data_IF_930078277716
#
_entry.id   IF_930078277716
#
_cell.length_a   1.000
_cell.length_b   1.000
_cell.length_c   1.000
_cell.angle_alpha   90.00
_cell.angle_beta   90.00
_cell.angle_gamma   90.00
#
_symmetry.space_group_name_H-M   'P 1'
#
loop_
_entity.id
_entity.type
_entity.pdbx_description
1 polymer ?
#
# COMPACT_ATOMS: atom_id res chain seq x y z
N UNK A 1 -8.41 9.09 -4.36
CA UNK A 1 -8.47 7.67 -4.76
C UNK A 1 -8.88 6.68 -4.11
N UNK A 2 -10.45 6.38 -3.93
CA UNK A 2 -11.15 6.23 -3.26
C UNK A 2 -11.53 4.49 -3.89
N UNK A 3 -12.71 3.93 -3.26
CA UNK A 3 -13.42 3.04 -3.59
C UNK A 3 -14.34 2.42 -2.81
N UNK A 4 -15.62 2.15 -3.34
CA UNK A 4 -16.78 1.64 -2.70
C UNK A 4 -16.89 0.72 -1.82
N UNK A 5 -15.54 0.89 -1.31
CA UNK A 5 -14.92 -0.20 0.26
C UNK A 5 -14.66 0.88 0.98
N UNK A 6 -14.01 1.95 1.01
CA UNK A 6 -12.98 2.74 1.67
C UNK A 6 -13.26 4.20 1.36
N UNK A 7 -14.69 4.78 0.53
CA UNK A 7 -14.89 5.86 0.83
C UNK A 7 -15.67 6.68 1.58
N UNK A 8 -16.90 5.67 2.41
CA UNK A 8 -17.36 6.43 3.35
C UNK A 8 -16.54 6.71 4.61
N UNK A 9 -15.77 5.94 5.07
CA UNK A 9 -14.58 5.66 5.94
C UNK A 9 -13.14 7.07 5.72
N UNK A 10 -13.53 6.95 4.73
CA UNK A 10 -12.31 8.17 4.06
C UNK A 10 -12.83 9.50 4.51
N UNK A 11 -14.43 9.75 4.14
CA UNK A 11 -14.57 11.05 4.22
C UNK A 11 -15.19 11.40 5.75
N UNK A 12 -15.21 10.30 6.59
CA UNK A 12 -15.59 10.32 7.90
C UNK A 12 -13.88 10.97 8.87
N UNK A 13 -13.32 10.47 7.89
CA UNK A 13 -11.71 10.66 8.82
C UNK A 13 -11.13 11.64 8.11
N UNK A 14 -11.65 12.22 6.93
CA UNK A 14 -10.73 13.95 6.37
C UNK A 14 -10.95 14.88 7.35
N UNK A 15 -12.19 14.38 7.71
CA UNK A 15 -12.91 15.58 8.64
C UNK A 15 -12.20 15.95 9.94
N UNK A 16 -11.32 15.16 10.37
CA UNK A 16 -10.08 15.71 10.91
C UNK A 16 -9.41 16.51 10.69
N UNK A 17 -9.10 16.99 9.72
CA UNK A 17 -8.06 17.89 8.91
C UNK A 17 -8.63 18.75 8.63
N UNK A 18 -10.17 19.14 9.14
CA UNK A 18 -10.79 20.70 8.51
C UNK A 18 -10.22 21.61 9.57
N UNK A 19 -9.65 22.63 8.95
CA UNK A 19 -9.07 24.19 9.41
C UNK A 19 -6.97 23.94 9.71
N UNK A 20 -6.76 22.43 8.92
CA UNK A 20 -5.46 22.20 8.85
C UNK A 20 -5.24 22.89 7.39
N UNK A 21 -3.59 23.88 7.23
CA UNK A 21 -3.71 24.34 5.83
C UNK A 21 -2.92 23.52 4.52
N UNK A 22 -4.55 22.63 4.42
CA UNK A 22 -4.37 21.53 3.14
C UNK A 22 -5.60 21.53 2.67
N UNK A 23 -5.81 21.39 1.54
CA UNK A 23 -6.98 20.89 0.79
C UNK A 23 -6.86 19.21 0.31
N UNK A 24 -7.77 18.76 0.52
CA UNK A 24 -8.26 17.03 0.62
C UNK A 24 -9.47 17.28 -0.74
N UNK A 25 -8.88 16.82 -1.14
CA UNK A 25 -9.84 15.88 -2.77
C UNK A 25 -10.22 14.88 -2.63
N UNK A 26 -11.27 13.89 -2.64
CA UNK A 26 -11.60 12.93 -2.90
C UNK A 26 -12.42 12.49 -4.25
N UNK A 27 -12.02 11.21 -4.74
CA UNK A 27 -12.87 10.70 -5.81
C UNK A 27 -12.78 9.53 -5.97
N UNK A 28 -13.68 8.78 -6.37
CA UNK A 28 -14.27 7.39 -6.48
C UNK A 28 -13.24 6.89 -7.64
N UNK A 29 -12.89 5.57 -7.57
CA UNK A 29 -12.33 4.90 -8.42
C UNK A 29 -13.82 3.98 -8.98
N UNK A 30 -13.37 3.69 -10.30
CA UNK A 30 -14.56 2.84 -11.13
C UNK A 30 -14.94 1.35 -10.12
N UNK A 31 -16.10 0.99 -10.31
CA UNK A 31 -16.49 -0.27 -10.08
C UNK A 31 -16.88 -1.22 -10.57
N UNK A 32 -16.39 -2.68 -10.92
CA UNK A 32 -16.52 -3.59 -12.64
C UNK A 32 -17.07 -4.77 -11.81
N UNK A 33 -18.34 -5.34 -12.34
CA UNK A 33 -19.06 -6.66 -11.61
C UNK A 33 -18.04 -7.56 -12.16
N UNK A 34 -17.78 -8.33 -11.15
CA UNK A 34 -17.31 -10.09 -11.30
C UNK A 34 -17.66 -10.88 -12.20
N UNK A 35 -16.99 -11.95 -12.69
CA UNK A 35 -16.85 -12.73 -13.98
C UNK A 35 -16.98 -14.37 -13.31
N UNK A 36 -18.28 -14.46 -13.51
CA UNK A 36 -17.80 -16.37 -13.54
C UNK A 36 -17.12 -16.96 -14.30
N UNK A 37 -16.15 -17.88 -13.56
CA UNK A 37 -15.21 -18.52 -14.74
C UNK A 37 -16.24 -19.03 -15.33
N UNK A 38 -17.16 -20.66 -14.90
CA UNK A 38 -17.13 -21.29 -15.58
C UNK A 38 -18.39 -20.64 -17.11
N UNK A 39 -19.17 -19.27 -16.63
CA UNK A 39 -19.95 -19.55 -17.55
C UNK A 39 -19.46 -18.23 -18.39
N UNK A 40 -18.23 -17.54 -18.09
CA UNK A 40 -17.83 -15.61 -18.59
C UNK A 40 -18.85 -14.98 -18.46
N UNK A 41 -19.81 -15.00 -17.95
CA UNK A 41 -21.06 -14.52 -17.90
C UNK A 41 -20.66 -13.23 -16.51
N UNK A 42 -21.48 -12.33 -16.45
CA UNK A 42 -21.24 -10.72 -15.07
C UNK A 42 -22.37 -11.83 -14.11
N UNK A 43 -21.85 -12.01 -12.77
CA UNK A 43 -22.04 -12.52 -11.30
C UNK A 43 -23.65 -11.70 -11.54
N UNK A 44 -23.74 -10.02 -11.17
CA UNK A 44 -24.81 -9.23 -11.10
C UNK A 44 -25.67 -9.35 -12.62
N UNK A 45 -26.67 -9.72 -12.29
CA UNK A 45 -27.91 -9.66 -13.24
C UNK A 45 -29.05 -8.55 -13.18
N UNK A 46 -28.47 -7.66 -12.86
CA UNK A 46 -29.59 -6.09 -12.37
C UNK A 46 -28.46 -5.09 -12.14
N UNK A 47 -28.97 -3.93 -11.99
CA UNK A 47 -28.33 -2.67 -11.74
C UNK A 47 -28.02 -2.47 -9.98
N UNK A 48 -29.19 -3.02 -9.85
CA UNK A 48 -29.00 -2.75 -7.76
C UNK A 48 -28.58 -4.29 -7.25
N UNK A 49 -27.22 -4.42 -7.90
CA UNK A 49 -26.39 -6.10 -7.79
C UNK A 49 -25.63 -4.99 -5.68
N UNK A 50 -25.37 -5.96 -5.30
CA UNK A 50 -24.52 -6.38 -4.06
C UNK A 50 -23.23 -5.89 -4.36
N UNK A 51 -22.74 -4.55 -3.38
CA UNK A 51 -21.07 -4.65 -3.88
C UNK A 51 -20.51 -5.78 -3.65
N UNK A 52 -20.70 -6.54 -2.89
CA UNK A 52 -19.91 -7.72 -2.88
C UNK A 52 -19.90 -8.50 -4.34
N UNK A 53 -20.83 -8.45 -5.39
CA UNK A 53 -20.22 -8.76 -6.51
C UNK A 53 -20.05 -8.21 -7.75
N UNK A 54 -19.28 -6.82 -6.95
CA UNK A 54 -18.30 -6.00 -7.73
C UNK A 54 -16.66 -6.06 -6.88
N UNK A 55 -15.72 -5.40 -8.04
CA UNK A 55 -14.37 -4.87 -7.39
C UNK A 55 -14.02 -4.14 -8.41
N UNK A 56 -12.69 -2.97 -6.97
CA UNK A 56 -12.39 -2.08 -8.03
C UNK A 56 -11.03 -2.73 -9.20
N UNK A 57 -11.39 -2.23 -10.41
CA UNK A 57 -10.26 -2.66 -11.48
C UNK A 57 -9.00 -2.13 -11.64
N UNK A 58 -8.47 -2.55 -9.98
CA UNK A 58 -6.94 -1.60 -9.76
C UNK A 58 -6.65 -0.54 -10.02
N UNK A 59 -5.50 0.03 -9.90
CA UNK A 59 -4.79 1.24 -9.75
C UNK A 59 -4.55 1.66 -11.11
N UNK A 60 -4.43 1.55 -12.06
CA UNK A 60 -4.79 2.00 -13.67
C UNK A 60 -6.11 2.42 -14.12
N UNK A 61 -7.08 2.45 -13.21
CA UNK A 61 -8.09 3.04 -13.46
C UNK A 61 -8.48 4.42 -12.97
N UNK A 62 -7.45 5.04 -12.25
CA UNK A 62 -6.72 6.75 -11.55
C UNK A 62 -6.73 7.26 -13.37
N UNK A 63 -6.75 6.82 -14.60
CA UNK A 63 -6.66 7.91 -15.27
C UNK A 63 -8.32 8.36 -15.46
N UNK A 64 -9.07 7.26 -15.32
CA UNK A 64 -10.34 7.16 -16.02
C UNK A 64 -11.27 7.82 -15.05
N UNK A 65 -11.27 7.15 -13.68
CA UNK A 65 -11.73 8.11 -12.75
C UNK A 65 -11.53 9.49 -12.67
N UNK A 66 -10.37 9.85 -12.34
CA UNK A 66 -9.67 11.37 -12.09
C UNK A 66 -10.39 12.22 -12.91
N UNK A 67 -10.44 11.36 -14.63
CA UNK A 67 -11.26 12.45 -15.65
C UNK A 67 -12.62 12.82 -15.44
N UNK A 68 -12.91 11.73 -15.23
CA UNK A 68 -14.72 11.34 -14.89
C UNK A 68 -15.13 12.24 -13.55
N UNK A 69 -14.12 12.17 -12.66
CA UNK A 69 -14.30 13.21 -11.62
C UNK A 69 -14.39 14.24 -11.79
N UNK A 70 -14.21 14.89 -12.68
CA UNK A 70 -13.89 16.54 -12.98
C UNK A 70 -12.90 17.42 -11.86
N UNK A 71 -12.63 16.52 -11.55
CA UNK A 71 -11.31 16.29 -10.32
C UNK A 71 -9.65 17.16 -11.32
N UNK A 72 -9.99 15.92 -12.44
CA UNK A 72 -8.85 16.67 -13.49
C UNK A 72 -8.67 18.29 -13.85
N UNK A 73 -10.07 18.69 -14.33
CA UNK A 73 -10.22 20.03 -14.80
C UNK A 73 -9.86 20.84 -13.68
N UNK A 74 -10.56 20.77 -12.23
CA UNK A 74 -9.97 21.40 -11.20
C UNK A 74 -8.70 22.07 -11.16
N UNK A 75 -8.24 20.96 -11.45
CA UNK A 75 -6.51 20.96 -10.82
C UNK A 75 -5.86 21.69 -11.64
N UNK A 76 -6.28 21.09 -13.19
CA UNK A 76 -5.80 21.91 -14.30
C UNK A 76 -6.03 23.33 -14.60
N UNK A 77 -7.11 23.96 -13.79
CA UNK A 77 -7.89 25.05 -13.56
C UNK A 77 -7.31 25.85 -12.73
N UNK A 78 -6.60 25.42 -11.87
CA UNK A 78 -5.52 26.17 -10.88
C UNK A 78 -4.55 25.87 -11.13
N UNK A 79 -3.52 25.78 -11.96
CA UNK A 79 -2.21 25.65 -12.56
C UNK A 79 -1.80 24.55 -12.69
N UNK A 80 -1.99 23.35 -11.58
CA UNK A 80 -1.41 21.97 -11.48
C UNK A 80 -1.32 21.28 -12.84
N UNK A 81 0.45 21.16 -12.81
CA UNK A 81 0.86 20.53 -14.05
C UNK A 81 1.11 19.08 -14.03
N UNK A 82 1.78 18.90 -12.75
CA UNK A 82 2.52 17.13 -12.56
C UNK A 82 1.51 16.94 -10.87
N UNK A 83 1.26 15.73 -11.16
CA UNK A 83 0.86 14.78 -10.30
C UNK A 83 1.68 13.67 -9.75
N UNK A 84 2.09 13.54 -8.32
CA UNK A 84 2.66 12.53 -7.61
C UNK A 84 1.41 11.60 -7.30
N UNK A 85 2.04 10.37 -7.65
CA UNK A 85 0.98 8.98 -7.33
C UNK A 85 1.95 8.21 -6.72
N UNK A 86 1.65 7.75 -5.35
CA UNK A 86 2.38 6.64 -4.32
C UNK A 86 1.15 6.14 -3.69
N UNK A 87 1.26 4.68 -3.82
CA UNK A 87 0.49 3.73 -2.64
C UNK A 87 0.62 4.45 -1.21
N UNK A 88 -0.56 4.49 -0.74
CA UNK A 88 -0.67 4.74 0.87
C UNK A 88 0.04 4.23 2.13
N UNK A 89 0.16 2.61 1.50
CA UNK A 89 0.80 1.63 2.82
C UNK A 89 2.59 1.99 2.47
N UNK A 90 2.98 2.89 0.67
CA UNK A 90 4.48 3.24 0.82
C UNK A 90 4.41 4.56 1.81
N UNK A 91 5.48 4.33 2.82
CA UNK A 91 5.50 5.28 3.72
C UNK A 91 7.07 6.00 3.39
N UNK A 92 7.65 5.64 2.39
CA UNK A 92 8.78 6.47 1.81
C UNK A 92 8.43 7.36 1.02
N UNK A 93 7.26 6.92 0.19
CA UNK A 93 6.99 7.83 -1.20
C UNK A 93 6.48 9.67 -0.38
N UNK A 94 7.69 10.08 -0.91
CA UNK A 94 7.80 11.57 -0.27
C UNK A 94 7.57 12.13 -1.26
N UNK A 95 7.35 13.68 -1.78
CA UNK A 95 7.64 14.49 -2.97
C UNK A 95 9.27 14.68 -2.53
N UNK A 96 9.79 14.21 -3.93
CA UNK A 96 11.69 14.87 -4.48
C UNK A 96 11.51 16.05 -5.19
N UNK A 97 11.92 16.98 -4.71
CA UNK A 97 11.86 18.02 -5.44
C UNK A 97 12.97 18.26 -6.86
N UNK A 98 14.07 17.36 -6.41
CA UNK A 98 14.89 17.32 -7.44
C UNK A 98 14.31 16.11 -8.82
N UNK A 99 13.62 15.51 -8.33
CA UNK A 99 12.89 14.90 -9.68
C UNK A 99 11.84 15.49 -10.06
N UNK A 100 10.98 16.35 -9.42
CA UNK A 100 9.79 17.46 -10.03
C UNK A 100 10.90 18.23 -10.83
N UNK A 101 12.06 18.58 -10.55
CA UNK A 101 12.94 20.10 -11.28
C UNK A 101 12.90 19.38 -12.57
N UNK A 102 14.25 17.66 -12.52
CA UNK A 102 13.69 17.28 -13.64
C UNK A 102 12.83 17.02 -14.54
N UNK A 103 11.68 16.74 -14.07
CA UNK A 103 10.42 16.73 -15.28
C UNK A 103 10.20 17.96 -15.94
N UNK A 104 9.88 18.95 -14.80
CA UNK A 104 10.17 20.44 -15.62
C UNK A 104 11.12 20.69 -16.24
N UNK A 105 12.30 20.44 -16.50
CA UNK A 105 13.50 21.02 -17.15
C UNK A 105 13.57 19.91 -18.45
N UNK A 106 13.23 18.79 -18.50
CA UNK A 106 12.78 17.79 -19.54
C UNK A 106 11.59 17.87 -20.31
N UNK A 107 10.71 18.34 -19.91
CA UNK A 107 9.57 18.13 -20.03
C UNK A 107 8.96 16.84 -20.43
N UNK A 108 9.31 16.05 -19.39
CA UNK A 108 9.09 14.54 -19.01
C UNK A 108 7.42 14.06 -18.72
N UNK A 109 6.69 13.50 -19.52
CA UNK A 109 5.65 14.13 -19.14
C UNK A 109 5.30 12.16 -18.00
N UNK A 110 6.19 11.83 -17.91
CA UNK A 110 5.74 10.38 -16.92
C UNK A 110 7.31 9.60 -16.28
N UNK A 111 7.12 9.76 -15.02
CA UNK A 111 8.45 9.02 -14.26
C UNK A 111 8.16 8.05 -13.31
N UNK A 112 8.74 6.79 -13.73
CA UNK A 112 8.87 5.88 -12.56
C UNK A 112 9.62 5.27 -11.72
N UNK A 113 9.57 5.99 -10.21
CA UNK A 113 10.47 5.54 -9.45
C UNK A 113 10.69 3.76 -9.47
N UNK A 114 11.84 3.33 -9.81
CA UNK A 114 12.47 1.87 -9.52
C UNK A 114 13.11 2.03 -8.53
N UNK A 115 13.37 0.76 -7.98
CA UNK A 115 14.66 0.23 -7.02
C UNK A 115 15.08 -1.05 -7.39
N UNK A 116 16.13 -1.62 -6.94
CA UNK A 116 16.72 -3.22 -6.95
C UNK A 116 16.50 -3.54 -6.40
N UNK A 117 15.72 -4.91 -7.23
CA UNK A 117 15.20 -6.19 -6.47
C UNK A 117 15.91 -7.09 -5.45
N UNK A 118 15.25 -6.81 -4.59
CA UNK A 118 16.03 -8.22 -2.94
C UNK A 118 15.35 -9.38 -3.42
N UNK A 119 16.13 -10.29 -2.40
CA UNK A 119 15.16 -11.22 -2.13
C UNK A 119 13.62 -11.30 -1.53
N UNK A 120 13.45 -10.21 -0.96
CA UNK A 120 12.32 -10.12 -0.31
C UNK A 120 11.51 -9.20 -1.34
N UNK A 121 11.50 -9.00 -2.35
CA UNK A 121 10.48 -8.12 -3.35
C UNK A 121 10.04 -9.09 -4.32
N UNK A 122 10.40 -10.50 -4.26
CA UNK A 122 9.57 -11.84 -4.99
C UNK A 122 7.95 -11.86 -4.47
N UNK A 123 7.04 -11.21 -4.83
CA UNK A 123 5.89 -11.22 -4.73
C UNK A 123 5.01 -12.64 -4.26
N UNK A 124 4.59 -12.88 -2.72
CA UNK A 124 3.38 -13.86 -2.82
C UNK A 124 2.10 -13.04 -3.51
N UNK A 125 1.56 -14.39 -3.98
CA UNK A 125 0.03 -14.09 -4.47
C UNK A 125 -0.82 -13.59 -3.22
N UNK A 126 -1.87 -13.20 -4.04
CA UNK A 126 -3.14 -12.75 -3.06
C UNK A 126 -4.15 -13.87 -2.91
N UNK A 127 -4.40 -15.11 -2.43
CA UNK A 127 -5.39 -15.48 -2.09
C UNK A 127 -6.63 -15.04 -1.68
N UNK A 128 -7.82 -15.04 -2.45
CA UNK A 128 -9.05 -14.54 -1.83
C UNK A 128 -9.32 -15.35 -0.92
N UNK A 129 -9.46 -15.32 0.53
CA UNK A 129 -10.23 -16.39 1.37
C UNK A 129 -11.58 -16.42 1.05
N UNK A 130 -12.11 -17.38 0.71
CA UNK A 130 -13.74 -17.84 0.32
C UNK A 130 -14.18 -17.39 1.86
N UNK A 131 -15.38 -16.61 1.40
CA UNK A 131 -16.17 -15.99 3.00
C UNK A 131 -17.52 -16.69 2.77
N UNK A 132 -17.56 -17.34 3.93
CA UNK A 132 -18.35 -18.46 4.81
C UNK A 132 -17.77 -19.98 4.03
N UNK A 133 -17.30 -20.74 5.75
CA UNK A 133 -17.69 -22.27 5.72
C UNK A 133 -18.79 -22.59 5.11
N UNK A 134 -19.06 -23.53 4.03
CA UNK A 134 -20.04 -24.52 3.47
C UNK A 134 -20.86 -24.17 2.32
N UNK A 135 -20.66 -23.25 1.64
CA UNK A 135 -20.93 -22.91 0.05
C UNK A 135 -19.68 -23.71 -1.04
N UNK A 136 -19.99 -24.05 -2.00
CA UNK A 136 -19.08 -24.58 -2.98
C UNK A 136 -17.88 -22.88 -3.33
N UNK A 137 -16.78 -23.19 -3.96
CA UNK A 137 -15.49 -22.41 -4.15
C UNK A 137 -16.24 -21.91 -5.65
N UNK A 138 -17.15 -20.69 -5.47
CA UNK A 138 -17.48 -19.68 -6.72
C UNK A 138 -15.98 -18.94 -7.21
N UNK A 139 -15.81 -19.90 -8.43
CA UNK A 139 -14.67 -19.76 -8.96
C UNK A 139 -14.78 -18.20 -10.07
N UNK A 140 -13.87 -17.20 -9.67
CA UNK A 140 -14.03 -15.87 -10.36
C UNK A 140 -13.32 -15.04 -11.36
N UNK A 141 -13.22 -14.57 -12.32
CA UNK A 141 -12.27 -13.81 -13.23
C UNK A 141 -12.47 -12.16 -12.70
N UNK A 142 -11.49 -11.72 -12.20
CA UNK A 142 -11.01 -10.11 -12.08
C UNK A 142 -10.28 -9.44 -13.32
N UNK A 143 -10.55 -8.57 -14.26
CA UNK A 143 -9.46 -7.88 -14.84
C UNK A 143 -9.65 -6.58 -14.52
N UNK A 144 -7.79 -6.75 -14.21
CA UNK A 144 -7.16 -5.09 -13.39
C UNK A 144 -6.38 -4.85 -14.10
N UNK A 145 -5.96 -3.12 -14.41
CA UNK A 145 -4.62 -2.68 -15.02
C UNK A 145 -4.14 -2.24 -14.06
N UNK A 146 -2.74 -1.72 -14.00
CA UNK A 146 -1.41 -1.20 -13.37
C UNK A 146 -1.30 0.33 -13.82
N UNK A 147 -1.09 1.02 -13.06
CA UNK A 147 -1.05 2.62 -13.60
C UNK A 147 0.59 2.75 -13.96
N UNK A 148 1.21 1.55 -14.00
CA UNK A 148 2.84 1.90 -14.52
C UNK A 148 2.41 1.50 -15.67
N UNK A 149 1.56 0.66 -16.44
CA UNK A 149 1.46 0.46 -17.68
C UNK A 149 1.77 1.58 -18.71
N UNK A 150 0.66 2.38 -18.29
CA UNK A 150 0.62 3.86 -18.70
C UNK A 150 1.80 4.30 -19.76
N UNK A 151 2.62 3.92 -18.86
CA UNK A 151 4.08 4.96 -19.15
C UNK A 151 4.65 5.07 -20.39
N UNK A 152 4.30 3.83 -21.20
CA UNK A 152 4.72 3.55 -23.08
C UNK A 152 4.17 4.79 -23.89
N UNK A 153 2.75 5.39 -23.11
CA UNK A 153 1.56 6.11 -23.56
C UNK A 153 2.07 7.67 -23.27
N UNK A 154 3.29 7.88 -22.20
CA UNK A 154 3.79 9.34 -22.12
C UNK A 154 4.64 9.64 -23.07
N UNK A 155 5.15 10.92 -23.39
CA UNK A 155 6.01 11.18 -24.25
C UNK A 155 7.29 11.81 -23.42
N UNK A 156 8.70 11.24 -24.16
CA UNK A 156 10.01 11.23 -22.84
C UNK A 156 9.75 10.71 -21.44
N UNK A 157 9.17 9.80 -21.31
CA UNK A 157 8.77 8.83 -20.38
C UNK A 157 10.10 8.30 -20.11
N UNK A 158 10.48 8.17 -18.75
CA UNK A 158 11.38 7.53 -18.03
C UNK A 158 11.39 7.16 -16.88
N UNK A 159 12.41 6.53 -16.27
CA UNK A 159 12.35 5.35 -15.35
C UNK A 159 13.90 5.48 -14.32
N UNK A 160 13.29 5.91 -13.20
CA UNK A 160 14.92 6.23 -12.35
C UNK A 160 14.68 5.32 -11.22
N UNK A 161 16.07 4.87 -11.25
CA UNK A 161 16.55 4.54 -9.58
C UNK A 161 16.84 4.70 -8.58
N UNK A 162 15.85 4.61 -7.61
CA UNK A 162 15.85 5.80 -6.60
C UNK A 162 16.33 4.69 -5.03
N UNK A 163 16.61 5.32 -4.06
CA UNK A 163 17.61 4.93 -2.72
C UNK A 163 15.66 4.14 -2.40
N UNK A 164 16.24 2.50 -1.81
CA UNK A 164 15.41 1.90 -0.92
C UNK A 164 15.10 2.96 -0.16
N UNK A 165 14.91 3.78 0.49
CA UNK A 165 14.03 4.52 1.91
C UNK A 165 12.90 4.73 0.76
N UNK A 166 12.72 5.16 -0.29
CA UNK A 166 11.63 5.79 -1.19
C UNK A 166 10.86 4.89 -1.38
N UNK A 167 10.68 3.13 -1.05
CA UNK A 167 10.25 2.00 -0.92
C UNK A 167 9.73 1.54 0.02
N UNK A 168 9.32 1.64 1.33
CA UNK A 168 8.66 1.26 2.39
C UNK A 168 7.27 0.90 2.90
N UNK A 169 7.14 0.15 1.88
CA UNK A 169 5.35 -0.21 1.60
C UNK A 169 5.22 -0.92 3.18
N UNK A 170 3.98 -1.25 3.87
CA UNK A 170 3.30 -1.74 5.42
C UNK A 170 2.19 -2.71 4.75
N UNK A 171 2.44 -3.92 3.88
CA UNK A 171 1.19 -4.74 3.91
C UNK A 171 0.95 -5.97 5.13
N UNK A 172 2.23 -6.60 6.11
CA UNK A 172 1.70 -7.11 6.95
C UNK A 172 2.28 -6.72 8.05
N UNK A 173 1.34 -7.04 8.99
CA UNK A 173 1.97 -7.29 10.99
C UNK A 173 3.29 -6.99 11.05
N UNK A 174 3.90 -8.07 10.36
CA UNK A 174 5.28 -8.20 10.56
C UNK A 174 6.20 -6.39 9.58
N UNK A 175 5.59 -5.80 8.41
CA UNK A 175 6.04 -4.21 8.34
C UNK A 175 5.20 -3.79 9.20
N UNK A 176 4.73 -3.77 9.87
CA UNK A 176 3.82 -2.89 11.41
C UNK A 176 4.89 -2.50 12.33
N UNK A 177 5.61 -4.14 12.59
CA UNK A 177 6.44 -4.14 13.65
C UNK A 177 7.60 -3.51 13.75
N UNK A 178 8.08 -3.75 12.09
CA UNK A 178 9.40 -2.61 11.84
C UNK A 178 9.05 -1.66 12.16
N UNK A 179 8.26 -0.65 11.67
CA UNK A 179 7.97 0.81 11.09
C UNK A 179 7.85 1.32 12.37
N UNK A 180 7.01 0.21 13.57
CA UNK A 180 6.29 1.02 14.76
C UNK A 180 7.54 0.60 15.93
N UNK A 181 8.91 -0.16 15.64
CA UNK A 181 9.84 -0.35 16.70
C UNK A 181 10.83 0.93 16.76
N UNK A 182 12.10 0.82 17.63
CA UNK A 182 12.92 2.02 17.28
C UNK A 182 14.05 1.92 16.42
N UNK A 183 13.44 0.83 15.41
CA UNK A 183 14.48 0.93 14.41
C UNK A 183 14.43 2.48 13.37
N UNK A 184 12.69 2.54 13.32
CA UNK A 184 12.64 3.83 12.72
C UNK A 184 12.48 5.21 13.53
N UNK A 185 12.85 6.15 12.88
CA UNK A 185 12.17 8.06 13.54
C UNK A 185 11.46 8.64 12.81
N UNK A 186 10.74 9.49 13.53
CA UNK A 186 10.22 10.18 11.91
C UNK A 186 10.17 11.85 12.08
N UNK A 187 11.41 12.27 11.90
CA UNK A 187 11.89 12.77 11.81
C UNK A 187 11.41 14.47 10.62
N UNK A 188 11.06 15.23 10.77
CA UNK A 188 9.91 16.20 9.43
C UNK A 188 9.13 15.42 8.92
N UNK A 189 7.98 14.56 9.03
CA UNK A 189 7.42 13.65 8.65
C UNK A 189 7.85 12.83 7.85
N UNK A 190 9.25 12.51 7.86
CA UNK A 190 9.67 11.50 7.01
C UNK A 190 10.23 10.57 8.04
N UNK A 191 10.24 8.79 7.48
CA UNK A 191 10.37 7.92 8.17
C UNK A 191 12.03 7.65 7.71
N UNK A 192 12.70 8.01 9.13
CA UNK A 192 14.54 7.66 8.52
C UNK A 192 14.91 6.34 9.78
N UNK A 193 15.49 5.37 9.09
CA UNK A 193 16.06 4.53 9.41
C UNK A 193 17.18 4.61 10.50
N UNK A 194 17.37 3.92 11.87
CA UNK A 194 18.11 4.03 12.51
C UNK A 194 19.56 4.66 12.38
N UNK A 195 20.52 5.37 12.01
CA UNK A 195 21.75 5.11 11.95
C UNK A 195 23.12 4.32 12.40
N UNK A 196 22.81 3.36 13.18
CA UNK A 196 23.24 2.42 13.74
C UNK A 196 23.05 0.97 13.27
N UNK A 197 21.94 1.17 12.31
CA UNK A 197 21.54 -0.40 11.42
C UNK A 197 22.54 -0.35 10.48
N UNK A 198 23.25 -1.74 10.37
CA UNK A 198 23.70 -1.98 9.06
C UNK A 198 22.80 -3.22 8.01
N UNK A 199 22.36 -2.58 7.38
CA UNK A 199 21.48 -3.85 6.32
C UNK A 199 20.25 -3.83 6.45
N UNK A 200 19.03 -4.59 5.42
CA UNK A 200 18.11 -5.20 6.24
C UNK A 200 17.68 -6.36 7.09
N UNK A 201 16.48 -5.84 7.72
CA UNK A 201 15.98 -6.59 9.07
C UNK A 201 14.94 -8.14 8.18
N UNK A 202 15.60 -9.37 8.39
CA UNK A 202 14.61 -10.13 7.65
C UNK A 202 13.74 -10.64 8.72
N UNK A 203 12.56 -10.23 8.55
CA UNK A 203 11.17 -10.61 9.61
C UNK A 203 10.23 -11.97 8.61
N UNK A 204 10.78 -13.37 8.58
CA UNK A 204 10.40 -13.97 7.08
C UNK A 204 9.23 -15.19 7.62
N UNK A 205 8.91 -14.73 9.27
CA UNK A 205 7.97 -15.82 9.56
C UNK A 205 7.46 -15.43 10.99
N UNK A 206 6.79 -14.20 11.28
CA UNK A 206 5.68 -14.28 12.22
C UNK A 206 4.20 -15.51 12.07
N UNK A 207 3.95 -16.31 12.90
CA UNK A 207 2.99 -17.08 12.78
C UNK A 207 1.44 -16.46 12.16
N UNK A 208 0.57 -17.03 11.72
CA UNK A 208 -0.88 -16.73 11.36
C UNK A 208 -1.53 -16.05 12.19
N UNK A 209 -1.06 -16.07 13.68
CA UNK A 209 -1.49 -15.80 14.76
C UNK A 209 -0.99 -13.63 14.92
N UNK A 210 -0.50 -13.44 13.88
CA UNK A 210 -0.35 -12.42 13.76
C UNK A 210 -0.57 -12.04 12.38
N UNK A 211 -1.26 -12.44 11.44
CA UNK A 211 -1.36 -11.87 10.38
C UNK A 211 -2.93 -10.62 10.25
N UNK A 212 -3.66 -10.99 11.51
CA UNK A 212 -4.89 -9.97 11.77
C UNK A 212 -4.00 -8.81 12.97
N UNK A 213 -4.13 -7.23 12.80
CA UNK A 213 -4.10 -6.27 13.52
C UNK A 213 -4.43 -6.16 14.73
N UNK A 214 -5.79 -6.96 14.92
CA UNK A 214 -6.48 -7.26 16.21
C UNK A 214 -5.74 -8.23 17.03
N UNK A 215 -4.98 -9.34 16.51
CA UNK A 215 -4.73 -10.11 17.30
C UNK A 215 -2.94 -9.80 17.62
N UNK A 216 -2.39 -8.97 16.87
CA UNK A 216 -0.90 -8.47 16.81
C UNK A 216 -0.74 -7.45 17.53
N UNK A 217 -1.82 -6.77 17.74
CA UNK A 217 -2.06 -5.42 18.83
C UNK A 217 -2.48 -6.25 20.41
N UNK A 218 -2.73 -7.68 20.51
CA UNK A 218 -3.16 -8.17 21.73
C UNK A 218 -1.91 -8.76 22.58
N UNK A 219 -1.07 -9.22 21.63
CA UNK A 219 0.19 -10.38 21.63
C UNK A 219 1.29 -9.03 21.89
N UNK A 220 1.29 -7.64 21.24
CA UNK A 220 2.57 -6.75 21.45
C UNK A 220 2.09 -5.92 22.08
N UNK A 221 2.30 -5.84 23.93
CA UNK A 221 1.99 -4.99 24.62
C UNK A 221 2.71 -3.44 24.37
N UNK A 222 4.15 -3.91 24.07
CA UNK A 222 4.78 -2.45 23.60
C UNK A 222 5.73 -3.42 22.51
N UNK A 223 6.10 -2.32 21.48
CA UNK A 223 7.23 -2.84 20.47
C UNK A 223 8.50 -3.20 21.37
N UNK A 224 9.00 -4.31 20.70
CA UNK A 224 10.92 -4.80 21.01
C UNK A 224 11.25 -3.96 20.43
N UNK A 225 12.80 -3.59 20.97
CA UNK A 225 14.06 -3.19 20.46
C UNK A 225 14.97 -3.80 19.49
N UNK A 226 14.70 -3.20 18.21
CA UNK A 226 15.19 -4.20 17.18
C UNK A 226 16.02 -3.61 16.66
N UNK A 227 16.91 -2.53 16.50
CA UNK A 227 17.64 -1.88 16.12
C UNK A 227 18.83 -2.90 15.88
N UNK A 228 19.46 -3.79 16.65
CA UNK A 228 20.39 -4.89 16.63
C UNK A 228 20.00 -6.20 16.40
N UNK A 229 18.46 -6.32 15.61
CA UNK A 229 17.81 -7.52 14.93
C UNK A 229 18.44 -7.86 13.51
N UNK A 230 18.41 -8.89 13.75
CA UNK A 230 19.15 -9.51 11.74
C UNK A 230 17.94 -10.26 11.84
N UNK A 231 17.27 -11.54 12.47
CA UNK A 231 16.41 -12.56 11.80
C UNK A 231 15.12 -12.68 12.98
N UNK A 232 13.76 -12.39 12.98
CA UNK A 232 13.13 -12.82 13.98
C UNK A 232 12.12 -14.18 13.27
N UNK A 233 11.87 -15.37 14.08
CA UNK A 233 10.70 -16.26 13.44
C UNK A 233 9.54 -16.17 14.87
N UNK A 234 8.84 -16.17 14.42
CA UNK A 234 8.07 -15.90 16.09
C UNK A 234 6.84 -17.27 15.73
N UNK A 235 6.61 -18.41 16.70
CA UNK A 235 5.87 -19.49 16.10
C UNK A 235 4.98 -20.03 17.07
N UNK A 236 3.60 -19.80 17.15
CA UNK A 236 2.17 -19.83 17.76
C UNK A 236 2.16 -18.89 18.94
N UNK A 237 1.69 -19.21 20.13
CA UNK A 237 0.75 -17.91 20.77
C UNK A 237 1.99 -17.06 21.65
N UNK A 238 3.00 -16.96 21.29
CA UNK A 238 3.75 -15.85 21.86
C UNK A 238 3.29 -14.47 22.23
N UNK A 239 4.16 -13.95 23.15
CA UNK A 239 3.38 -13.01 23.52
C UNK A 239 4.84 -11.78 23.64
N UNK A 240 4.76 -10.56 23.26
CA UNK A 240 5.81 -9.62 23.70
C UNK A 240 5.75 -8.75 24.85
N UNK A 241 6.25 -9.10 25.55
CA UNK A 241 6.13 -7.83 27.03
C UNK A 241 6.51 -6.54 26.82
N UNK A 242 6.63 -5.86 27.62
CA UNK A 242 7.46 -4.35 28.06
C UNK A 242 9.17 -4.68 28.22
N UNK A 243 9.48 -3.71 27.51
CA UNK A 243 11.05 -3.55 27.61
C UNK A 243 11.98 -5.21 27.09
N UNK A 244 11.22 -5.46 26.20
CA UNK A 244 12.07 -6.72 25.12
C UNK A 244 12.94 -6.21 24.34
N UNK A 245 14.35 -6.89 24.06
CA UNK A 245 15.14 -6.28 23.16
C UNK A 245 15.56 -8.06 22.57
N UNK A 246 15.66 -7.48 21.17
CA UNK A 246 15.78 -8.85 20.27
C UNK A 246 17.02 -8.29 19.36
N UNK A 247 18.24 -9.11 19.51
CA UNK A 247 19.39 -8.99 18.83
C UNK A 247 19.61 -9.92 17.94
N UNK A 248 20.47 -9.98 16.90
CA UNK A 248 20.54 -11.18 16.14
C UNK A 248 20.12 -11.99 15.47
N UNK A 249 20.09 -13.13 15.29
CA UNK A 249 18.67 -13.87 15.07
C UNK A 249 18.19 -14.59 16.39
N UNK A 250 16.62 -14.96 16.52
CA UNK A 250 15.60 -15.39 17.66
C UNK A 250 15.08 -16.12 16.78
N UNK A 251 14.60 -17.23 17.74
CA UNK A 251 13.38 -18.51 17.23
C UNK A 251 12.88 -18.09 18.27
N UNK A 252 11.60 -18.09 18.12
CA UNK A 252 11.00 -18.32 19.31
C UNK A 252 9.38 -19.16 19.17
N UNK A 253 9.22 -20.15 19.81
CA UNK A 253 7.87 -20.64 19.22
C UNK A 253 6.97 -21.08 20.84
N UNK A 254 6.14 -21.15 20.75
CA UNK A 254 5.04 -21.83 21.73
C UNK A 254 4.12 -22.85 21.65
#
# INVERSE_FOLDING_TARGET
MDSFNNDEDTASIIKKYEGHNIDILTFDQSRYPRILKDALLPTPKSYDFQLSDCYPPGYGDVFESLYNSGILDQLMNSGIEIVFLSNADNLGAVVALHILQHMVETKTEYIMELIDKTKADVKGGTSIPANKKGEADISIIQFETAVGAAIKHFKDSHSFNVPRRRFLPVKTCSDLMLIKSNLYTLPHDQLVMDPNRSGPISLNKISSDFEKVTQFQKRISRNPKIVELDHLTATGGVNFGRGIVLKGTVITGA
#
